data_IF_165116803967
#
_entry.id   IF_165116803967
#
_cell.length_a   1.000
_cell.length_b   1.000
_cell.length_c   1.000
_cell.angle_alpha   90.00
_cell.angle_beta   90.00
_cell.angle_gamma   90.00
#
_symmetry.space_group_name_H-M   'P 1'
#
loop_
_entity.id
_entity.type
_entity.pdbx_description
1 polymer ?
#
# COMPACT_ATOMS: atom_id res chain seq x y z
N UNK A 1 10.37 10.45 -0.06
CA UNK A 1 9.13 9.25 0.28
C UNK A 1 8.31 10.65 1.04
N UNK A 2 8.45 11.73 1.59
CA UNK A 2 7.99 12.79 1.69
C UNK A 2 7.09 12.91 0.57
N UNK A 3 7.77 13.68 -0.44
CA UNK A 3 6.77 14.34 -1.46
C UNK A 3 6.02 13.31 -2.15
N UNK A 4 6.07 12.29 -2.40
CA UNK A 4 5.13 11.08 -2.83
C UNK A 4 4.15 10.74 -2.04
N UNK A 5 4.21 10.97 -0.62
CA UNK A 5 3.25 11.09 0.36
C UNK A 5 2.26 11.77 0.72
N UNK A 6 2.93 13.16 0.23
CA UNK A 6 2.20 14.09 0.09
C UNK A 6 1.54 14.45 -0.97
N UNK A 7 1.70 14.35 -2.07
CA UNK A 7 1.17 14.25 -3.45
C UNK A 7 -0.02 12.76 -3.11
N UNK A 8 0.42 11.79 -2.56
CA UNK A 8 -0.60 11.16 -2.74
C UNK A 8 -1.86 11.34 -1.75
N UNK A 9 -1.90 12.12 -0.63
CA UNK A 9 -2.59 12.53 0.33
C UNK A 9 -3.35 13.94 -0.60
N UNK A 10 -2.50 14.73 -1.29
CA UNK A 10 -3.67 16.13 -2.06
C UNK A 10 -4.25 15.35 -3.09
N UNK A 11 -3.80 13.77 -3.89
CA UNK A 11 -5.09 13.40 -4.83
C UNK A 11 -6.14 13.40 -4.25
N UNK A 12 -5.69 12.08 -2.90
CA UNK A 12 -6.85 11.89 -2.12
C UNK A 12 -7.95 13.29 -1.68
N UNK A 13 -7.38 13.97 -1.53
CA UNK A 13 -8.48 15.00 -0.91
C UNK A 13 -8.99 16.04 -2.19
N UNK A 14 -8.29 15.61 -3.43
CA UNK A 14 -8.97 16.27 -4.48
C UNK A 14 -10.08 15.78 -5.63
N UNK A 15 -10.88 16.72 -5.26
CA UNK A 15 -12.22 16.52 -5.98
C UNK A 15 -11.92 15.95 -7.42
N UNK A 16 -10.70 16.21 -8.23
CA UNK A 16 -10.25 15.91 -9.50
C UNK A 16 -9.97 14.27 -9.96
N UNK A 17 -9.94 13.84 -8.87
CA UNK A 17 -9.66 12.23 -9.08
C UNK A 17 -10.55 11.68 -8.48
N UNK A 18 -11.71 10.58 -9.32
CA UNK A 18 -12.08 9.23 -8.49
C UNK A 18 -10.82 8.17 -8.55
N UNK A 19 -11.27 7.02 -7.49
CA UNK A 19 -10.54 6.20 -7.16
C UNK A 19 -11.64 4.88 -6.92
N UNK A 20 -11.01 3.92 -7.37
CA UNK A 20 -11.46 2.34 -7.55
C UNK A 20 -12.27 1.83 -6.14
N UNK A 21 -10.79 1.90 -5.29
CA UNK A 21 -11.81 1.96 -3.93
C UNK A 21 -10.35 2.93 -3.06
N UNK A 22 -11.43 4.16 -2.60
CA UNK A 22 -10.47 5.23 -1.62
C UNK A 22 -9.85 4.98 -0.20
N UNK A 23 -10.59 3.83 0.32
CA UNK A 23 -10.44 3.60 1.44
C UNK A 23 -8.95 2.87 1.25
N UNK A 24 -9.24 1.49 0.67
CA UNK A 24 -8.10 0.55 0.40
C UNK A 24 -6.40 1.44 0.15
N UNK A 25 -6.71 2.53 -0.92
CA UNK A 25 -5.94 3.15 -1.37
C UNK A 25 -5.02 4.31 0.01
N UNK A 26 -6.27 4.50 1.03
CA UNK A 26 -5.38 5.65 2.06
C UNK A 26 -5.35 4.61 3.14
N UNK A 27 -5.10 3.35 3.49
CA UNK A 27 -4.92 2.15 4.26
C UNK A 27 -3.34 1.61 3.58
N UNK A 28 -3.23 1.62 2.57
CA UNK A 28 -2.19 1.39 1.54
C UNK A 28 -0.79 2.67 2.18
N UNK A 29 -1.30 4.20 2.18
CA UNK A 29 -0.55 5.16 2.39
C UNK A 29 -0.20 5.72 3.56
N UNK A 30 -1.23 5.13 4.55
CA UNK A 30 -0.89 4.84 5.90
C UNK A 30 0.10 4.21 6.61
N UNK A 31 0.07 2.74 5.70
CA UNK A 31 1.17 2.01 5.85
C UNK A 31 2.55 2.24 5.32
N UNK A 32 2.62 2.85 3.71
CA UNK A 32 3.49 3.43 3.17
C UNK A 32 4.10 4.40 4.26
N UNK A 33 3.54 5.24 4.95
CA UNK A 33 4.36 6.41 5.89
C UNK A 33 4.74 5.16 6.77
N UNK A 34 4.48 4.62 7.61
CA UNK A 34 5.46 3.87 8.45
C UNK A 34 6.12 2.97 8.04
N UNK A 35 6.05 2.61 6.89
CA UNK A 35 6.73 1.17 6.26
C UNK A 35 7.88 1.36 5.72
N UNK A 36 9.16 0.11 5.18
CA UNK A 36 10.17 0.56 4.91
C UNK A 36 9.71 0.14 3.10
N UNK A 37 8.81 -0.56 2.31
CA UNK A 37 8.87 -1.13 1.33
C UNK A 37 8.19 0.30 0.55
N UNK A 38 7.82 0.37 -0.53
CA UNK A 38 7.27 1.26 -1.76
C UNK A 38 5.99 1.07 -1.64
N UNK A 39 5.42 2.43 -1.84
CA UNK A 39 4.31 2.63 -1.77
C UNK A 39 3.10 1.50 -2.40
N UNK A 40 3.94 0.78 -3.86
CA UNK A 40 2.83 -0.37 -4.67
C UNK A 40 2.95 -0.95 -4.27
N UNK A 41 4.07 -1.83 -3.30
CA UNK A 41 3.71 -3.17 -2.29
C UNK A 41 2.92 -2.95 -1.27
N UNK A 42 2.69 -1.89 -0.37
CA UNK A 42 1.81 -1.77 0.32
C UNK A 42 0.49 -1.43 -0.54
N UNK A 43 0.16 -1.10 -1.71
CA UNK A 43 -1.29 -0.75 -2.67
C UNK A 43 -1.37 -2.35 -2.55
N UNK A 44 -0.62 -3.18 -3.35
CA UNK A 44 -0.92 -4.32 -3.92
C UNK A 44 -1.18 -5.41 -2.36
N UNK A 45 -0.67 -5.33 -1.56
CA UNK A 45 -1.09 -5.82 0.06
C UNK A 45 -2.53 -5.69 0.42
N UNK A 46 -2.57 -4.28 0.37
CA UNK A 46 -4.31 -3.92 0.47
C UNK A 46 -5.51 -4.33 -0.75
N UNK A 47 -5.06 -4.35 -1.99
CA UNK A 47 -6.06 -4.65 -2.54
C UNK A 47 -6.24 -6.34 -2.29
N UNK A 48 -5.40 -7.40 -2.27
CA UNK A 48 -5.23 -8.59 -2.06
C UNK A 48 -6.29 -8.55 -0.63
N UNK A 49 -5.93 -7.98 0.09
CA UNK A 49 -6.86 -7.66 1.56
C UNK A 49 -8.02 -7.99 1.20
N UNK A 50 -8.61 -6.64 0.65
CA UNK A 50 -9.69 -6.43 -0.22
C UNK A 50 -10.65 -7.85 -0.75
N UNK A 51 -9.61 -7.88 -1.47
CA UNK A 51 -10.25 -9.44 -1.82
C UNK A 51 -10.50 -10.54 -1.36
N UNK A 52 -10.13 -10.80 0.65
CA UNK A 52 -10.92 -11.84 1.08
C UNK A 52 -9.10 -12.25 1.29
N UNK A 53 -8.03 -12.00 0.56
CA UNK A 53 -6.53 -13.26 0.67
C UNK A 53 -6.34 -12.48 2.25
N UNK A 54 -5.66 -13.76 3.03
CA UNK A 54 -5.14 -13.65 4.01
C UNK A 54 -3.21 -12.63 4.21
N UNK A 55 -2.65 -13.47 3.21
CA UNK A 55 -1.48 -12.88 2.55
C UNK A 55 -0.76 -12.46 1.07
N UNK A 56 -0.15 -11.81 0.86
CA UNK A 56 0.26 -11.15 -0.55
C UNK A 56 1.88 -12.18 -0.38
N UNK A 57 2.67 -12.76 -1.14
CA UNK A 57 3.33 -13.63 -1.39
C UNK A 57 4.28 -13.05 -2.30
N UNK A 58 5.75 -12.67 -2.06
CA UNK A 58 6.20 -11.79 -3.07
C UNK A 58 8.03 -12.40 -2.74
N UNK A 59 8.67 -12.29 -3.94
CA UNK A 59 10.22 -12.25 -3.76
C UNK A 59 10.79 -11.10 -3.04
N UNK A 60 10.41 -9.78 -3.02
CA UNK A 60 11.07 -8.41 -2.80
C UNK A 60 11.21 -8.78 -1.17
N UNK A 61 12.52 -8.73 -0.87
CA UNK A 61 13.21 -8.75 0.71
C UNK A 61 12.27 -7.63 1.23
N UNK A 62 12.47 -6.28 1.21
CA UNK A 62 12.55 -5.50 1.47
C UNK A 62 10.53 -6.00 2.61
N UNK A 63 10.17 -6.47 1.89
CA UNK A 63 8.65 -6.81 2.58
C UNK A 63 8.86 -7.71 3.40
N UNK A 64 9.92 -8.33 3.72
CA UNK A 64 10.51 -9.61 4.90
C UNK A 64 10.18 -8.82 6.24
N UNK A 65 9.03 -9.78 7.04
CA UNK A 65 8.59 -8.92 8.25
C UNK A 65 7.42 -8.03 7.99
N UNK A 66 6.90 -7.85 7.09
CA UNK A 66 6.15 -6.51 6.78
C UNK A 66 4.58 -7.56 6.99
N UNK A 67 4.01 -6.84 7.58
CA UNK A 67 2.12 -7.59 8.22
C UNK A 67 1.48 -7.96 6.72
N UNK A 68 1.10 -8.94 6.85
CA UNK A 68 0.63 -9.24 5.85
C UNK A 68 0.80 -9.50 4.59
N UNK A 69 2.56 -10.01 4.49
CA UNK A 69 3.23 -10.20 3.45
C UNK A 69 4.29 -12.02 3.51
N UNK A 70 4.18 -12.60 2.87
CA UNK A 70 5.36 -13.55 2.55
C UNK A 70 6.27 -13.57 1.63
N UNK A 71 7.46 -13.80 2.32
CA UNK A 71 8.56 -13.27 1.36
C UNK A 71 8.96 -14.77 0.81
N UNK A 72 9.20 -14.99 0.04
CA UNK A 72 10.20 -16.52 -0.70
C UNK A 72 11.22 -15.90 -0.77
N UNK A 73 12.01 -16.86 -0.45
CA UNK A 73 13.58 -16.77 -0.62
C UNK A 73 14.11 -17.31 -1.91
#
# INVERSE_FOLDING_TARGET
>A
KDEIISVLESMLHSAAFEFENRSTIDQALQRYKQGKADFSDYLIGAVSRQAGCTQTVSFDGKLKGEKGFHCLE
#
